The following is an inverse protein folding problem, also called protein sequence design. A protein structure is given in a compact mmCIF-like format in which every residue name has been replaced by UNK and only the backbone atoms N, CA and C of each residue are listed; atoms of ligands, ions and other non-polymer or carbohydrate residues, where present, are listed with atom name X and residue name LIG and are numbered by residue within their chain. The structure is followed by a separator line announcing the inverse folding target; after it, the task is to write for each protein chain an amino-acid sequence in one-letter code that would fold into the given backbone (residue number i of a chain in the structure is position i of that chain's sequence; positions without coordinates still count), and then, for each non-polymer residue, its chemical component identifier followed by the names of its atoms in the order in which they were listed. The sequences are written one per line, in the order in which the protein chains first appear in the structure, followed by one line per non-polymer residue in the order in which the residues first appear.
data_IF_975660573780
#
_entry.id   IF_975660573780
#
_cell.length_a   1.000
_cell.length_b   1.000
_cell.length_c   1.000
_cell.angle_alpha   90.00
_cell.angle_beta   90.00
_cell.angle_gamma   90.00
#
_symmetry.space_group_name_H-M   'P 1'
#
loop_
_entity.id
_entity.type
_entity.pdbx_description
1 polymer ?
#
# COMPACT_ATOMS: atom_id res chain seq x y z
N UNK A 1 20.80 -14.41 -20.05
CA UNK A 1 20.99 -13.62 -21.46
C UNK A 1 21.46 -14.50 -22.46
N UNK A 2 22.56 -15.41 -22.70
CA UNK A 2 22.65 -16.26 -24.03
C UNK A 2 21.29 -17.23 -24.10
N UNK A 3 20.57 -18.41 -23.00
CA UNK A 3 19.67 -18.91 -22.98
C UNK A 3 18.58 -18.03 -23.61
N UNK A 4 18.30 -16.74 -22.95
CA UNK A 4 17.31 -15.94 -23.49
C UNK A 4 17.18 -15.60 -25.03
N UNK A 5 18.34 -15.66 -25.80
CA UNK A 5 18.88 -15.33 -27.20
C UNK A 5 18.48 -16.51 -28.14
N UNK A 6 18.56 -17.36 -27.77
CA UNK A 6 18.11 -18.72 -28.76
C UNK A 6 16.88 -19.42 -27.85
N UNK A 7 16.13 -18.37 -27.17
CA UNK A 7 14.76 -19.04 -27.09
C UNK A 7 14.02 -18.31 -27.72
N UNK A 8 12.82 -18.94 -28.83
CA UNK A 8 11.64 -18.84 -29.16
C UNK A 8 10.59 -18.42 -28.72
N UNK A 9 10.20 -17.00 -28.73
CA UNK A 9 8.30 -16.99 -27.85
C UNK A 9 7.96 -17.69 -28.35
N UNK A 10 6.67 -18.29 -27.52
CA UNK A 10 6.18 -19.33 -28.31
C UNK A 10 4.05 -18.24 -28.85
N UNK A 11 4.33 -17.49 -27.65
CA UNK A 11 3.15 -15.99 -27.47
C UNK A 11 3.35 -15.24 -26.78
N UNK A 12 2.73 -13.82 -26.56
CA UNK A 12 3.07 -12.69 -26.56
C UNK A 12 1.56 -12.68 -25.69
N UNK A 13 0.98 -12.31 -24.47
CA UNK A 13 0.01 -11.36 -23.40
C UNK A 13 0.72 -10.04 -23.43
N UNK A 14 0.24 -9.36 -22.48
CA UNK A 14 0.25 -8.03 -21.61
C UNK A 14 1.14 -8.35 -20.69
N UNK A 15 2.41 -7.91 -20.81
CA UNK A 15 3.11 -7.36 -19.54
C UNK A 15 2.60 -6.73 -18.35
N UNK A 16 1.98 -7.40 -17.34
CA UNK A 16 1.01 -7.04 -16.95
C UNK A 16 2.01 -6.75 -14.87
N UNK A 17 3.08 -7.01 -15.18
CA UNK A 17 3.82 -7.17 -13.60
C UNK A 17 4.96 -7.23 -13.97
N UNK A 18 6.02 -6.60 -13.92
CA UNK A 18 7.52 -7.09 -14.10
C UNK A 18 8.29 -7.91 -13.67
N UNK A 19 9.12 -8.37 -14.39
CA UNK A 19 10.02 -9.74 -13.80
C UNK A 19 10.05 -10.52 -14.64
N UNK A 20 10.62 -11.97 -14.18
CA UNK A 20 11.03 -13.33 -14.99
C UNK A 20 10.22 -14.20 -14.13
N UNK A 21 10.19 -15.27 -14.45
CA UNK A 21 9.26 -16.25 -13.84
C UNK A 21 9.66 -17.82 -14.72
N UNK A 22 9.95 -18.59 -14.09
CA UNK A 22 9.92 -20.13 -14.92
C UNK A 22 9.22 -20.93 -13.64
N UNK A 23 8.66 -22.53 -14.18
CA UNK A 23 8.46 -23.51 -12.99
C UNK A 23 7.53 -24.13 -14.38
N UNK A 24 7.22 -24.96 -13.30
CA UNK A 24 5.79 -26.11 -13.67
C UNK A 24 4.33 -25.24 -13.87
N UNK A 25 3.63 -25.93 -14.54
CA UNK A 25 2.26 -25.15 -15.04
C UNK A 25 1.38 -25.78 -14.21
N UNK A 26 0.64 -25.17 -13.38
CA UNK A 26 -0.06 -25.33 -12.81
C UNK A 26 -1.30 -24.65 -12.94
N UNK A 27 -3.02 -25.15 -12.56
CA UNK A 27 -3.98 -24.56 -13.10
C UNK A 27 -4.93 -24.15 -12.27
N UNK A 28 -4.75 -24.22 -10.47
CA UNK A 28 -5.33 -23.73 -9.40
C UNK A 28 -4.68 -23.47 -8.98
N UNK A 29 -5.32 -22.39 -7.59
CA UNK A 29 -5.10 -21.79 -6.79
C UNK A 29 -4.30 -22.57 -5.89
N UNK A 30 -5.39 -23.85 -5.63
CA UNK A 30 -4.93 -25.27 -4.44
C UNK A 30 -3.21 -26.05 -4.87
N UNK A 31 -3.41 -26.39 -6.26
CA UNK A 31 -1.81 -27.03 -6.50
C UNK A 31 -0.80 -26.31 -6.60
N UNK A 32 -0.61 -24.65 -6.76
CA UNK A 32 0.11 -23.58 -6.80
C UNK A 32 0.69 -23.73 -5.35
N UNK A 33 0.03 -23.95 -4.12
CA UNK A 33 -0.13 -23.63 -2.81
C UNK A 33 1.08 -25.41 -2.66
N UNK A 34 0.58 -26.18 -2.99
CA UNK A 34 0.38 -27.39 -2.81
C UNK A 34 1.98 -28.10 -3.11
N UNK A 35 2.31 -27.31 -4.60
CA UNK A 35 3.56 -27.58 -5.28
C UNK A 35 4.55 -26.99 -4.54
N UNK A 36 4.10 -25.52 -4.42
CA UNK A 36 5.05 -24.27 -3.95
C UNK A 36 5.42 -25.25 -2.36
N UNK A 37 4.59 -25.83 -1.16
CA UNK A 37 5.38 -26.11 -0.36
C UNK A 37 6.15 -27.47 0.09
N UNK A 38 6.06 -28.16 -1.82
CA UNK A 38 7.22 -29.31 -1.61
C UNK A 38 8.53 -28.84 -2.68
N UNK A 39 8.48 -27.12 -2.14
CA UNK A 39 9.53 -26.73 -2.95
C UNK A 39 9.87 -26.61 -4.65
N UNK A 40 8.13 -26.98 -5.13
CA UNK A 40 8.89 -26.75 -6.58
C UNK A 40 8.01 -25.32 -7.35
N UNK A 41 8.55 -24.99 -7.93
CA UNK A 41 8.78 -23.58 -8.70
C UNK A 41 7.58 -23.49 -9.12
N UNK A 42 6.42 -22.96 -9.46
CA UNK A 42 5.09 -22.83 -10.60
C UNK A 42 5.16 -21.73 -11.40
N UNK A 43 4.01 -21.70 -12.47
CA UNK A 43 3.51 -21.11 -12.72
C UNK A 43 2.06 -21.07 -13.02
N UNK A 44 1.21 -20.00 -12.43
CA UNK A 44 -0.12 -20.55 -12.21
C UNK A 44 -0.55 -20.06 -13.42
N UNK A 45 -1.49 -20.73 -14.03
CA UNK A 45 -2.16 -20.52 -15.68
C UNK A 45 -3.44 -20.54 -14.68
N UNK A 46 -4.31 -19.17 -15.80
CA UNK A 46 -5.94 -18.98 -15.67
C UNK A 46 -6.63 -18.75 -16.75
N UNK A 47 -7.44 -19.21 -16.81
CA UNK A 47 -8.72 -18.47 -18.11
C UNK A 47 -8.32 -16.95 -17.49
N UNK A 48 -8.84 -16.47 -16.10
CA UNK A 48 -8.33 -15.45 -15.20
C UNK A 48 -8.76 -15.58 -14.10
N UNK A 49 -7.67 -14.98 -13.17
CA UNK A 49 -8.41 -15.44 -11.85
C UNK A 49 -9.20 -14.51 -10.83
N UNK A 50 -9.99 -14.87 -9.53
CA UNK A 50 -10.62 -14.46 -8.86
C UNK A 50 -9.99 -13.86 -7.40
N UNK A 51 -10.78 -13.02 -6.38
CA UNK A 51 -10.16 -12.91 -5.56
C UNK A 51 -9.78 -14.01 -4.37
N UNK A 52 -10.39 -15.72 -4.67
CA UNK A 52 -10.67 -16.94 -4.29
C UNK A 52 -8.91 -17.33 -4.39
N UNK A 53 -8.09 -17.06 -5.50
CA UNK A 53 -7.11 -17.34 -6.14
C UNK A 53 -5.87 -16.68 -5.70
N UNK A 54 -5.82 -15.84 -4.86
CA UNK A 54 -4.65 -15.19 -4.15
C UNK A 54 -3.92 -15.54 -3.47
N UNK A 55 -3.84 -17.13 -3.08
CA UNK A 55 -3.19 -17.55 -2.46
C UNK A 55 -2.45 -18.24 -3.09
N UNK A 56 -2.58 -18.98 -3.89
CA UNK A 56 -1.83 -19.68 -5.03
C UNK A 56 -1.39 -18.34 -5.82
N UNK A 57 -1.77 -17.65 -6.34
CA UNK A 57 -0.89 -16.20 -6.80
C UNK A 57 0.60 -15.76 -5.70
N UNK A 58 0.36 -16.44 -4.48
CA UNK A 58 1.24 -15.91 -3.64
C UNK A 58 2.63 -16.95 -3.56
N UNK A 59 1.90 -17.98 -3.92
CA UNK A 59 3.12 -19.03 -3.66
C UNK A 59 3.37 -19.70 -5.23
N UNK A 60 2.84 -18.89 -6.92
CA UNK A 60 3.68 -18.66 -7.74
C UNK A 60 4.53 -18.17 -7.88
N UNK A 61 5.92 -18.47 -8.86
CA UNK A 61 6.70 -17.55 -9.49
C UNK A 61 6.40 -16.82 -10.10
N UNK A 62 5.32 -17.03 -11.09
CA UNK A 62 4.21 -16.51 -12.10
C UNK A 62 3.12 -16.65 -12.08
N UNK A 63 2.47 -15.83 -13.08
CA UNK A 63 1.12 -15.77 -13.11
C UNK A 63 0.83 -15.58 -14.98
N UNK A 64 -0.14 -16.60 -15.55
CA UNK A 64 -0.48 -16.39 -16.86
C UNK A 64 -1.65 -16.41 -17.04
N UNK A 65 -2.42 -15.97 -17.42
CA UNK A 65 -3.61 -15.57 -17.99
C UNK A 65 -4.29 -15.47 -19.33
N UNK A 66 -5.05 -16.27 -19.69
CA UNK A 66 -5.76 -16.07 -21.08
C UNK A 66 -6.77 -14.63 -21.27
N UNK A 67 -7.32 -14.46 -20.88
CA UNK A 67 -8.38 -13.49 -20.20
C UNK A 67 -7.39 -12.16 -19.64
N UNK A 68 -7.97 -10.32 -19.66
CA UNK A 68 -7.53 -10.10 -19.01
C UNK A 68 -6.92 -8.73 -19.48
N UNK A 69 -6.85 -7.56 -18.98
CA UNK A 69 -5.80 -6.29 -19.03
C UNK A 69 -4.81 -5.97 -18.14
N UNK A 70 -4.34 -4.80 -18.35
CA UNK A 70 -3.67 -4.24 -17.13
C UNK A 70 -4.37 -4.14 -15.62
N UNK A 71 -5.89 -3.64 -15.96
CA UNK A 71 -6.95 -3.26 -15.03
C UNK A 71 -7.62 -4.46 -14.55
N UNK A 72 -7.38 -6.17 -15.28
CA UNK A 72 -7.51 -7.43 -14.55
C UNK A 72 -7.17 -7.33 -13.12
N UNK A 73 -8.12 -8.23 -11.80
CA UNK A 73 -7.40 -9.13 -10.84
C UNK A 73 -6.14 -9.29 -10.80
N UNK A 74 -5.52 -10.15 -11.84
CA UNK A 74 -4.14 -10.88 -11.66
C UNK A 74 -3.81 -9.88 -12.12
N UNK A 75 -3.66 -8.52 -13.06
CA UNK A 75 -2.56 -7.53 -13.26
C UNK A 75 -2.63 -6.68 -11.54
N UNK A 76 -3.32 -6.72 -10.78
CA UNK A 76 -3.39 -5.32 -10.26
C UNK A 76 -2.87 -6.19 -9.00
N UNK A 77 -3.36 -7.40 -8.37
CA UNK A 77 -2.45 -8.67 -7.46
C UNK A 77 -1.46 -8.85 -7.60
N UNK A 78 -0.92 -9.52 -9.20
CA UNK A 78 0.60 -9.41 -9.28
C UNK A 78 1.71 -8.00 -9.08
N UNK A 79 0.89 -7.02 -9.48
CA UNK A 79 1.72 -5.64 -9.22
C UNK A 79 2.21 -5.24 -7.72
N UNK A 80 0.64 -5.65 -7.09
CA UNK A 80 1.10 -5.66 -5.68
C UNK A 80 1.92 -6.04 -5.02
N UNK A 81 2.21 -7.58 -5.48
CA UNK A 81 2.95 -8.54 -5.02
C UNK A 81 4.03 -8.62 -5.32
N UNK A 82 4.70 -7.83 -6.04
CA UNK A 82 5.55 -7.80 -6.96
C UNK A 82 5.98 -9.35 -7.47
N UNK A 83 5.10 -9.85 -7.96
CA UNK A 83 5.10 -11.04 -8.73
C UNK A 83 4.96 -11.26 -10.43
N UNK A 84 6.27 -11.62 -11.30
CA UNK A 84 6.18 -11.78 -12.24
C UNK A 84 4.20 -12.13 -12.74
N UNK A 85 3.75 -11.36 -13.80
CA UNK A 85 2.21 -11.63 -14.45
C UNK A 85 2.62 -11.10 -16.06
N UNK A 86 1.69 -12.25 -16.92
CA UNK A 86 1.36 -11.97 -18.61
C UNK A 86 0.25 -12.22 -18.35
N UNK A 87 -0.60 -11.06 -18.54
CA UNK A 87 -1.85 -10.92 -19.11
C UNK A 87 -2.89 -11.08 -20.23
N UNK A 88 -3.96 -12.08 -20.32
CA UNK A 88 -4.23 -11.24 -21.58
C UNK A 88 -3.69 -12.12 -22.67
N UNK A 89 -3.36 -13.15 -22.76
CA UNK A 89 -2.61 -14.11 -24.05
C UNK A 89 -3.53 -15.17 -24.60
N UNK A 90 -4.40 -13.96 -25.37
CA UNK A 90 -5.98 -14.66 -26.01
C UNK A 90 -5.49 -15.90 -27.15
N UNK A 91 -4.19 -16.09 -27.41
CA UNK A 91 -3.61 -17.03 -28.06
C UNK A 91 -3.81 -18.39 -27.65
N UNK A 92 -3.67 -18.73 -26.42
CA UNK A 92 -3.98 -19.95 -25.65
C UNK A 92 -4.74 -20.27 -25.31
N UNK A 93 -5.16 -21.36 -26.10
CA UNK A 93 -6.65 -22.42 -25.99
C UNK A 93 -6.56 -23.12 -24.69
N UNK A 94 -7.53 -22.71 -23.44
CA UNK A 94 -7.49 -23.48 -22.44
C UNK A 94 -8.47 -24.59 -22.07
N UNK A 95 -8.58 -25.56 -21.68
CA UNK A 95 -8.93 -26.69 -20.84
C UNK A 95 -8.79 -26.63 -19.48
N UNK A 96 -9.69 -26.21 -18.81
CA UNK A 96 -8.82 -26.36 -17.38
C UNK A 96 -9.87 -27.39 -16.96
N UNK A 97 -10.50 -28.08 -17.36
CA UNK A 97 -11.23 -29.34 -16.88
C UNK A 97 -9.92 -30.59 -16.74
N UNK A 98 -9.51 -30.50 -17.83
CA UNK A 98 -8.44 -31.61 -18.56
C UNK A 98 -6.93 -31.18 -17.76
N UNK A 99 -6.95 -29.62 -17.12
CA UNK A 99 -5.90 -29.25 -16.75
C UNK A 99 -4.86 -29.33 -18.07
N UNK A 100 -5.36 -28.86 -19.14
CA UNK A 100 -4.13 -28.17 -20.03
C UNK A 100 -4.44 -27.06 -21.42
N UNK A 101 -3.57 -26.94 -21.40
CA UNK A 101 -3.59 -25.86 -22.82
C UNK A 101 -3.09 -25.75 -23.91
N UNK A 102 -3.35 -25.13 -25.25
CA UNK A 102 -2.16 -25.33 -26.26
C UNK A 102 -1.92 -24.15 -26.63
N UNK A 103 -0.61 -23.67 -27.38
CA UNK A 103 -0.36 -22.44 -27.66
C UNK A 103 0.88 -23.03 -28.62
N UNK A 104 0.71 -22.00 -29.40
CA UNK A 104 1.30 -22.58 -30.63
C UNK A 104 1.52 -23.36 -31.14
N UNK A 105 0.54 -24.49 -31.25
CA UNK A 105 0.50 -25.83 -31.66
C UNK A 105 1.07 -26.74 -30.39
N UNK A 106 2.06 -26.54 -29.21
CA UNK A 106 2.26 -26.97 -28.65
C UNK A 106 1.08 -27.32 -27.10
N UNK A 107 0.69 -28.84 -27.13
CA UNK A 107 0.14 -28.96 -25.43
C UNK A 107 0.62 -28.76 -24.45
N UNK A 108 0.51 -28.14 -23.11
CA UNK A 108 1.30 -28.09 -21.66
C UNK A 108 0.08 -28.99 -21.00
N UNK A 109 0.88 -29.83 -19.58
CA UNK A 109 -0.27 -30.01 -18.98
C UNK A 109 0.07 -30.24 -17.53
N UNK A 110 -0.23 -30.06 -16.46
CA UNK A 110 -0.03 -29.83 -15.82
C UNK A 110 1.63 -30.46 -15.02
N UNK A 111 2.37 -29.81 -14.52
CA UNK A 111 3.97 -29.99 -14.47
C UNK A 111 4.66 -29.85 -15.79
N UNK A 112 4.04 -29.40 -17.10
CA UNK A 112 5.16 -28.70 -17.99
C UNK A 112 5.78 -27.61 -17.74
N UNK A 113 6.82 -27.57 -17.85
CA UNK A 113 7.74 -26.42 -17.57
C UNK A 113 7.36 -25.33 -18.59
N UNK A 114 6.94 -24.29 -18.17
CA UNK A 114 7.45 -23.25 -18.84
C UNK A 114 8.00 -21.64 -18.23
N UNK A 115 8.54 -20.82 -19.14
CA UNK A 115 8.89 -19.19 -18.84
C UNK A 115 8.15 -18.30 -19.24
N UNK A 116 7.81 -17.51 -18.62
CA UNK A 116 6.91 -16.14 -18.77
C UNK A 116 7.98 -14.71 -18.38
N UNK A 117 7.67 -13.73 -19.35
CA UNK A 117 8.60 -12.82 -19.00
C UNK A 117 7.40 -11.83 -19.10
N UNK A 118 7.24 -11.01 -17.40
CA UNK A 118 6.34 -10.09 -17.46
C UNK A 118 6.37 -8.53 -17.97
N UNK A 119 8.20 -8.15 -18.59
CA UNK A 119 8.25 -7.02 -18.79
C UNK A 119 7.66 -6.81 -20.13
N UNK A 120 8.37 -8.04 -20.71
CA UNK A 120 7.98 -7.65 -22.37
C UNK A 120 6.59 -8.56 -22.87
N UNK A 121 5.76 -9.41 -21.58
CA UNK A 121 5.09 -10.00 -22.26
C UNK A 121 4.83 -11.54 -22.86
N UNK A 122 5.72 -12.00 -22.82
CA UNK A 122 6.46 -13.07 -23.87
C UNK A 122 6.38 -14.56 -22.88
N UNK A 123 6.69 -15.81 -23.77
CA UNK A 123 6.35 -17.12 -23.25
C UNK A 123 7.04 -17.76 -24.01
N UNK A 124 6.92 -18.58 -23.02
CA UNK A 124 8.12 -19.61 -23.86
C UNK A 124 8.03 -21.25 -23.33
N UNK A 125 8.78 -22.18 -24.07
CA UNK A 125 8.44 -23.40 -23.66
C UNK A 125 10.20 -23.77 -23.05
N UNK A 126 9.85 -24.96 -21.71
CA UNK A 126 10.58 -24.92 -20.87
C UNK A 126 11.53 -24.03 -20.04
N UNK A 127 12.56 -24.26 -19.40
CA UNK A 127 12.98 -23.22 -17.95
C UNK A 127 14.02 -22.36 -18.88
N UNK A 128 13.80 -21.50 -18.94
CA UNK A 128 15.33 -19.99 -19.19
C UNK A 128 15.47 -19.83 -17.41
N UNK A 129 16.38 -20.41 -17.20
CA UNK A 129 17.44 -19.73 -16.20
C UNK A 129 17.30 -18.20 -15.26
N UNK A 130 16.06 -17.80 -14.46
CA UNK A 130 16.14 -16.85 -13.98
C UNK A 130 17.30 -16.18 -13.09
N UNK A 131 17.34 -15.20 -12.73
CA UNK A 131 18.33 -14.77 -11.45
C UNK A 131 17.53 -13.44 -10.72
N UNK A 132 18.23 -13.72 -9.35
CA UNK A 132 17.21 -12.51 -8.67
C UNK A 132 18.08 -11.01 -9.03
N UNK A 133 17.05 -10.62 -9.25
CA UNK A 133 17.06 -8.63 -8.98
C UNK A 133 17.90 -8.53 -8.14
N UNK A 134 19.57 -8.15 -8.30
CA UNK A 134 20.20 -7.58 -7.35
C UNK A 134 20.84 -5.98 -8.08
N UNK A 135 21.48 -5.33 -7.23
CA UNK A 135 21.68 -4.22 -7.24
C UNK A 135 23.64 -4.64 -7.26
N UNK A 136 24.19 -5.22 -8.06
CA UNK A 136 25.52 -5.92 -8.15
C UNK A 136 26.16 -5.76 -9.60
N UNK A 137 27.21 -5.77 -9.75
CA UNK A 137 28.33 -5.48 -11.05
C UNK A 137 28.08 -4.21 -11.62
N UNK A 138 27.45 -4.09 -13.34
CA UNK A 138 27.79 -3.12 -14.09
C UNK A 138 26.02 -1.83 -13.44
N UNK A 139 25.12 -3.10 -12.99
CA UNK A 139 24.54 -2.44 -12.98
C UNK A 139 24.62 -1.38 -11.27
N UNK A 140 25.59 -1.93 -10.31
CA UNK A 140 25.74 -1.38 -9.12
C UNK A 140 26.43 -0.35 -9.50
N UNK A 141 27.31 -0.29 -10.41
CA UNK A 141 28.16 0.60 -11.09
C UNK A 141 27.64 2.00 -11.30
N UNK A 142 26.35 2.08 -12.44
CA UNK A 142 25.53 3.04 -12.99
C UNK A 142 24.62 3.43 -11.48
N UNK A 143 24.00 2.64 -10.76
CA UNK A 143 23.17 3.13 -9.49
C UNK A 143 24.41 3.81 -9.03
N UNK A 144 25.59 3.87 -8.72
CA UNK A 144 26.87 4.76 -7.70
C UNK A 144 27.01 5.88 -8.38
N UNK A 145 27.00 6.09 -9.62
CA UNK A 145 27.00 6.99 -10.08
C UNK A 145 25.93 7.74 -10.09
N UNK A 146 24.61 7.35 -10.46
CA UNK A 146 23.38 7.68 -9.71
C UNK A 146 23.51 8.59 -8.57
N UNK A 147 23.36 8.16 -7.93
CA UNK A 147 24.14 8.44 -6.39
C UNK A 147 24.94 9.90 -5.72
N UNK A 148 26.04 10.35 -7.01
CA UNK A 148 26.88 11.00 -6.92
C UNK A 148 26.09 12.55 -7.94
N UNK A 149 24.73 12.23 -8.55
CA UNK A 149 24.54 13.32 -9.39
C UNK A 149 23.03 13.45 -8.24
N UNK A 150 22.22 12.62 -7.77
CA UNK A 150 21.34 13.03 -7.63
C UNK A 150 20.86 13.75 -6.16
N UNK A 151 20.04 14.64 -6.32
CA UNK A 151 19.65 15.67 -4.99
C UNK A 151 18.57 14.70 -4.27
N UNK A 152 17.72 14.05 -4.83
CA UNK A 152 16.64 13.35 -3.76
C UNK A 152 16.91 12.57 -3.37
N UNK A 153 16.76 11.65 -1.99
CA UNK A 153 16.47 10.13 -1.36
C UNK A 153 15.53 9.66 -1.94
N UNK A 154 15.02 8.04 -2.17
CA UNK A 154 14.45 7.49 -2.55
C UNK A 154 13.65 6.73 -1.28
N UNK A 155 12.44 6.88 -0.92
CA UNK A 155 11.69 6.52 0.18
C UNK A 155 10.57 5.57 -0.31
N UNK A 156 10.22 4.34 0.45
CA UNK A 156 9.19 3.84 -0.60
C UNK A 156 7.92 3.56 0.65
N UNK A 157 7.09 2.96 0.38
CA UNK A 157 5.88 3.14 1.08
C UNK A 157 5.92 1.36 1.29
N UNK A 158 6.17 1.13 2.59
CA UNK A 158 6.15 -0.19 3.44
C UNK A 158 5.17 -0.17 4.40
N UNK A 159 4.56 -0.97 4.88
CA UNK A 159 3.62 -1.50 6.07
C UNK A 159 3.78 -2.13 7.01
N UNK A 160 4.72 -3.29 6.53
CA UNK A 160 4.58 -4.51 7.20
C UNK A 160 6.19 -3.74 7.47
N UNK A 161 7.14 -4.74 8.74
CA UNK A 161 8.78 -4.87 8.81
C UNK A 161 9.07 -5.83 7.87
N UNK A 162 8.46 -6.95 7.36
CA UNK A 162 9.39 -7.37 5.82
C UNK A 162 9.56 -7.16 4.92
N UNK A 163 8.19 -6.03 4.51
CA UNK A 163 8.52 -5.14 3.26
C UNK A 163 9.64 -3.94 3.64
N UNK A 164 9.50 -3.46 4.50
CA UNK A 164 10.52 -2.61 4.98
C UNK A 164 11.94 -2.80 5.04
N UNK A 165 12.52 -4.10 5.82
CA UNK A 165 13.46 -4.95 5.02
C UNK A 165 13.69 -5.04 3.68
N UNK A 166 13.04 -5.69 3.24
CA UNK A 166 13.35 -5.84 1.16
C UNK A 166 13.13 -4.57 0.79
N UNK A 167 12.94 -3.41 0.89
CA UNK A 167 12.64 -1.84 0.43
C UNK A 167 14.55 -1.92 0.84
N UNK A 168 14.74 -1.68 2.22
CA UNK A 168 15.79 -1.51 2.61
C UNK A 168 17.40 -1.88 1.77
N UNK A 169 16.88 -3.59 1.45
CA UNK A 169 17.83 -4.41 0.48
C UNK A 169 18.03 -3.76 -0.90
N UNK A 170 16.69 -3.28 -1.03
CA UNK A 170 16.90 -2.44 -2.58
C UNK A 170 17.17 -1.12 -2.35
N UNK A 171 18.09 -0.76 -1.55
CA UNK A 171 18.56 0.53 -1.28
C UNK A 171 17.53 1.75 -1.26
N UNK A 172 16.16 1.35 -0.72
CA UNK A 172 15.76 2.64 0.17
C UNK A 172 15.68 3.13 1.17
N UNK A 173 16.18 4.35 1.33
CA UNK A 173 16.43 5.39 1.95
C UNK A 173 15.20 6.10 3.59
N UNK A 174 14.39 5.19 3.62
CA UNK A 174 13.47 5.68 4.48
C UNK A 174 12.13 4.71 3.84
N UNK A 175 11.33 4.95 4.58
CA UNK A 175 9.69 4.91 4.56
C UNK A 175 9.01 6.48 3.92
N UNK A 176 8.40 6.62 3.26
CA UNK A 176 7.68 7.76 2.86
C UNK A 176 6.36 7.47 3.18
N UNK A 177 5.75 6.70 3.19
CA UNK A 177 4.51 6.06 3.67
C UNK A 177 4.67 4.61 4.44
N UNK A 178 4.49 4.95 5.51
CA UNK A 178 3.12 3.73 6.14
C UNK A 178 1.60 3.59 6.45
N UNK A 179 1.17 2.60 5.92
CA UNK A 179 -0.33 2.88 5.98
C UNK A 179 -0.74 2.09 7.32
N UNK A 180 -1.02 3.21 8.18
CA UNK A 180 -1.33 2.16 9.44
C UNK A 180 -2.92 1.94 9.77
N UNK A 181 -3.55 1.75 8.90
CA UNK A 181 -5.09 1.23 8.48
C UNK A 181 -4.89 -0.26 8.33
N UNK A 182 -3.83 -1.11 7.29
CA UNK A 182 -3.01 -2.14 7.47
C UNK A 182 -2.94 -2.93 8.62
N UNK A 183 -2.20 -2.40 9.37
CA UNK A 183 -1.81 -2.81 10.46
C UNK A 183 -3.54 -3.65 11.74
N UNK A 184 -4.16 -2.91 11.82
CA UNK A 184 -5.76 -3.23 12.10
C UNK A 184 -6.53 -4.46 11.14
N UNK A 185 -5.96 -5.45 10.65
CA UNK A 185 -6.74 -5.91 10.03
C UNK A 185 -6.55 -8.02 10.18
N UNK A 186 -5.53 -7.76 11.36
CA UNK A 186 -5.56 -9.00 11.90
C UNK A 186 -6.46 -9.09 12.53
N UNK A 187 -6.93 -10.51 12.92
CA UNK A 187 -7.65 -11.22 13.47
C UNK A 187 -8.34 -10.60 15.67
N UNK A 188 -6.80 -10.42 15.90
CA UNK A 188 -7.35 -10.07 17.27
C UNK A 188 -7.08 -8.71 17.23
N UNK A 189 -6.88 -7.73 16.34
CA UNK A 189 -6.60 -5.89 16.62
C UNK A 189 -8.53 -5.61 15.80
N UNK A 190 -8.74 -6.50 14.94
CA UNK A 190 -10.02 -5.75 14.31
C UNK A 190 -11.34 -5.73 15.29
N UNK A 191 -11.19 -7.16 16.35
CA UNK A 191 -11.97 -7.19 17.40
C UNK A 191 -11.91 -6.02 18.17
N UNK A 192 -11.05 -5.33 18.71
CA UNK A 192 -10.46 -4.56 19.46
C UNK A 192 -10.77 -3.36 18.32
N UNK A 193 -10.90 -3.03 17.58
CA UNK A 193 -11.34 -1.95 16.63
C UNK A 193 -12.37 -1.59 16.62
N UNK A 194 -13.35 -3.04 16.34
CA UNK A 194 -14.17 -2.66 16.29
C UNK A 194 -14.91 -2.65 17.44
N UNK A 195 -14.71 -2.75 18.67
CA UNK A 195 -15.29 -2.48 19.94
C UNK A 195 -14.96 -1.26 20.51
N UNK A 196 -14.40 -0.90 19.68
CA UNK A 196 -13.89 1.09 19.85
C UNK A 196 -14.81 1.53 18.65
N UNK A 197 -15.15 0.99 17.65
CA UNK A 197 -16.40 1.68 17.02
C UNK A 197 -17.60 1.74 17.49
N UNK A 198 -18.10 0.67 18.34
CA UNK A 198 -19.34 0.46 18.69
C UNK A 198 -19.27 0.72 20.01
N UNK A 199 -18.29 1.01 20.68
CA UNK A 199 -19.17 2.45 21.58
C UNK A 199 -19.74 3.54 22.12
N UNK A 200 -20.05 3.79 23.05
CA UNK A 200 -21.23 4.85 22.74
C UNK A 200 -19.91 6.11 23.81
N UNK A 201 -19.57 5.63 24.64
CA UNK A 201 -18.69 6.90 25.23
C UNK A 201 -16.71 7.07 24.70
N UNK A 202 -16.23 7.70 25.27
CA UNK A 202 -14.87 8.21 25.20
C UNK A 202 -13.93 6.82 26.07
N UNK A 203 -14.54 6.79 27.21
CA UNK A 203 -13.99 5.77 28.15
C UNK A 203 -13.81 4.29 27.58
N UNK A 204 -15.13 4.13 26.77
CA UNK A 204 -15.05 2.75 26.35
C UNK A 204 -14.12 2.72 25.16
N UNK A 205 -14.26 4.00 24.17
CA UNK A 205 -13.00 4.03 23.09
C UNK A 205 -11.71 3.82 23.64
N UNK A 206 -11.05 4.27 24.50
CA UNK A 206 -9.52 4.39 24.80
C UNK A 206 -9.61 2.99 25.51
N UNK A 207 -10.84 2.51 26.53
CA UNK A 207 -10.39 1.01 26.61
C UNK A 207 -10.07 0.27 25.55
N UNK A 208 -11.03 0.30 24.55
CA UNK A 208 -10.34 -0.65 23.52
C UNK A 208 -8.91 -0.22 22.60
N UNK A 209 -9.14 1.00 22.76
CA UNK A 209 -7.78 2.02 21.68
C UNK A 209 -6.43 1.39 22.70
N UNK A 210 -6.72 1.19 23.81
CA UNK A 210 -5.46 0.60 25.05
C UNK A 210 -5.08 -1.04 24.67
N UNK A 211 -6.52 -1.69 24.50
CA UNK A 211 -6.08 -3.43 23.78
C UNK A 211 -4.77 -3.17 22.51
N UNK A 212 -5.23 -2.16 21.37
CA UNK A 212 -4.54 -2.17 20.13
C UNK A 212 -3.06 -1.62 20.28
N UNK A 213 -3.11 -0.52 21.37
CA UNK A 213 -1.78 0.32 21.48
C UNK A 213 -0.58 -0.67 21.57
N UNK A 214 -0.33 -2.08 21.94
CA UNK A 214 0.83 -2.43 22.23
C UNK A 214 1.22 -3.47 21.08
N UNK A 215 0.35 -3.81 20.31
CA UNK A 215 0.48 -4.23 19.10
C UNK A 215 1.23 -3.45 17.65
N UNK A 216 0.07 -2.10 17.89
CA UNK A 216 1.00 -1.07 16.74
C UNK A 216 2.05 -0.61 17.45
N UNK A 217 2.25 -0.07 18.42
CA UNK A 217 3.87 0.18 18.78
C UNK A 217 4.66 -0.65 18.78
N UNK A 218 4.67 -2.26 18.92
CA UNK A 218 5.45 -3.16 18.62
C UNK A 218 5.79 -3.47 17.13
N UNK A 219 4.95 -3.40 16.25
CA UNK A 219 4.74 -3.11 14.37
C UNK A 219 5.55 -2.27 14.07
N UNK A 220 5.68 -0.55 14.82
CA UNK A 220 6.77 0.39 14.74
C UNK A 220 7.50 0.54 15.14
N UNK A 221 8.30 -0.48 16.54
CA UNK A 221 9.70 -1.11 17.03
C UNK A 221 10.09 -1.58 15.37
N UNK A 222 9.73 -2.77 14.89
CA UNK A 222 10.05 -3.38 14.39
C UNK A 222 10.16 -2.78 12.37
N UNK A 223 9.30 -1.75 12.84
CA UNK A 223 9.53 -0.88 11.59
C UNK A 223 10.76 -0.13 11.03
N UNK A 224 11.04 0.36 12.74
CA UNK A 224 12.44 1.22 13.51
C UNK A 224 13.65 0.45 12.86
N UNK A 225 13.42 -1.04 13.68
CA UNK A 225 14.73 -1.92 13.85
C UNK A 225 15.13 -2.03 12.17
N UNK A 226 13.93 -2.35 10.90
CA UNK A 226 14.25 -2.98 9.78
C UNK A 226 14.89 -1.61 9.01
N UNK A 227 14.88 -0.25 9.33
CA UNK A 227 15.11 0.82 8.90
C UNK A 227 16.45 1.10 9.47
N UNK A 228 17.26 1.03 10.39
CA UNK A 228 18.57 0.91 11.03
C UNK A 228 18.33 2.73 11.27
N UNK A 229 17.26 3.47 11.53
CA UNK A 229 17.72 4.56 11.63
C UNK A 229 17.43 5.80 10.38
N UNK A 230 17.09 4.83 9.27
CA UNK A 230 16.25 5.61 8.53
C UNK A 230 15.19 6.32 8.64
N UNK A 231 14.55 7.78 8.00
CA UNK A 231 13.14 8.38 8.78
C UNK A 231 12.26 6.98 7.74
N UNK A 232 11.11 7.40 8.89
CA UNK A 232 9.77 6.58 8.70
C UNK A 232 8.40 7.89 9.02
N UNK A 233 7.80 7.51 7.93
CA UNK A 233 6.45 8.38 7.86
C UNK A 233 5.94 7.85 8.04
N UNK A 234 4.96 8.19 8.94
CA UNK A 234 3.88 7.21 9.18
C UNK A 234 2.35 8.08 9.33
N UNK A 235 1.45 7.61 8.12
CA UNK A 235 0.22 7.98 8.43
C UNK A 235 -0.93 7.67 9.20
N UNK A 236 -1.45 8.48 10.40
CA UNK A 236 -2.69 8.23 10.97
C UNK A 236 -3.75 8.07 9.96
N UNK A 237 -4.45 7.17 10.65
CA UNK A 237 -5.78 6.19 9.94
C UNK A 237 -6.28 7.01 9.09
N UNK A 238 -6.82 6.73 8.06
CA UNK A 238 -7.38 7.42 6.98
C UNK A 238 -8.74 6.55 6.64
N UNK A 239 -9.03 5.41 6.23
CA UNK A 239 -10.07 4.78 5.91
C UNK A 239 -11.17 5.12 6.89
N UNK A 240 -12.66 5.51 6.15
CA UNK A 240 -13.45 5.39 6.85
C UNK A 240 -13.88 4.46 7.97
N UNK A 241 -14.73 4.60 8.85
CA UNK A 241 -14.65 3.17 10.06
C UNK A 241 -15.52 2.17 9.57
N UNK A 242 -16.44 2.64 8.65
CA UNK A 242 -17.59 1.75 7.66
C UNK A 242 -16.36 0.25 7.43
N UNK A 243 -15.35 0.65 6.59
CA UNK A 243 -14.49 -0.27 6.14
C UNK A 243 -13.99 -1.41 7.12
N UNK A 244 -14.02 -1.10 8.74
CA UNK A 244 -13.70 -2.03 9.66
C UNK A 244 -14.76 -2.93 10.50
N UNK A 245 -16.04 -2.68 10.58
CA UNK A 245 -16.96 -3.48 10.56
C UNK A 245 -17.40 -4.35 10.11
N UNK A 246 -18.15 -5.56 11.07
CA UNK A 246 -18.19 -6.74 10.84
C UNK A 246 -19.10 -6.94 9.26
N UNK A 247 -19.12 -7.93 8.27
CA UNK A 247 -20.20 -8.36 7.29
C UNK A 247 -20.84 -9.55 7.91
N UNK A 248 -20.36 -10.65 8.14
CA UNK A 248 -20.57 -11.70 8.58
C UNK A 248 -21.18 -11.86 9.96
N UNK A 249 -22.66 -12.60 9.74
CA UNK A 249 -23.55 -12.77 10.93
C UNK A 249 -22.73 -13.15 12.48
N UNK A 250 -21.58 -14.15 12.12
CA UNK A 250 -21.10 -14.76 13.33
C UNK A 250 -19.95 -13.57 14.31
N UNK A 251 -19.53 -12.83 12.85
CA UNK A 251 -18.70 -11.33 13.79
C UNK A 251 -19.72 -10.77 14.72
N UNK A 252 -20.59 -10.52 13.90
CA UNK A 252 -22.06 -9.30 14.94
C UNK A 252 -21.89 -10.18 15.57
N UNK A 253 -22.63 -10.68 15.57
CA UNK A 253 -22.63 -12.13 16.77
C UNK A 253 -21.63 -11.91 18.12
N UNK A 254 -20.39 -12.00 17.83
CA UNK A 254 -19.31 -12.37 18.76
C UNK A 254 -19.21 -10.46 19.29
N UNK A 255 -18.86 -9.79 18.60
CA UNK A 255 -19.11 -8.33 18.41
C UNK A 255 -20.12 -7.99 19.49
N UNK A 256 -21.48 -7.91 19.45
CA UNK A 256 -22.72 -7.99 19.88
C UNK A 256 -22.58 -8.57 21.84
N UNK A 257 -22.03 -9.24 22.00
CA UNK A 257 -21.59 -10.22 23.05
C UNK A 257 -20.65 -9.66 23.97
N UNK A 258 -19.47 -8.91 22.97
CA UNK A 258 -18.14 -8.09 23.79
C UNK A 258 -18.91 -6.58 24.25
N UNK A 259 -19.80 -6.23 23.61
CA UNK A 259 -20.29 -5.01 23.83
C UNK A 259 -21.55 -4.97 24.42
N UNK A 260 -22.36 -5.98 24.80
CA UNK A 260 -23.04 -6.32 25.75
C UNK A 260 -24.43 -5.13 25.13
N UNK A 261 -24.74 -5.52 23.79
CA UNK A 261 -25.62 -5.24 23.01
C UNK A 261 -26.55 -6.10 21.65
N UNK A 262 -27.49 -5.84 21.51
CA UNK A 262 -28.31 -6.91 20.71
C UNK A 262 -27.48 -6.96 19.51
N UNK A 263 -27.77 -7.60 18.31
CA UNK A 263 -27.37 -8.01 16.95
C UNK A 263 -27.82 -6.89 16.11
N UNK A 264 -29.13 -6.54 16.31
CA UNK A 264 -29.66 -5.47 15.55
C UNK A 264 -29.06 -3.82 16.27
N UNK A 265 -29.04 -3.52 17.27
CA UNK A 265 -27.98 -2.93 17.72
C UNK A 265 -26.54 -2.57 16.65
N UNK A 266 -25.77 -3.65 16.62
CA UNK A 266 -24.63 -3.23 16.31
C UNK A 266 -24.84 -3.57 14.67
N UNK A 267 -25.97 -4.13 13.97
CA UNK A 267 -26.18 -3.77 12.83
C UNK A 267 -26.66 -2.67 12.67
N UNK A 268 -27.57 -1.72 13.22
CA UNK A 268 -28.05 -0.53 13.03
C UNK A 268 -26.26 0.68 12.98
N UNK A 269 -25.96 0.16 13.74
CA UNK A 269 -24.15 0.96 13.92
C UNK A 269 -23.77 1.29 13.09
N UNK A 270 -23.59 -0.26 12.13
CA UNK A 270 -22.78 -0.82 10.79
C UNK A 270 -23.51 -0.06 9.74
N UNK A 271 -24.98 0.02 9.72
CA UNK A 271 -25.30 0.35 8.76
C UNK A 271 -25.22 2.28 8.92
N UNK A 272 -25.41 2.70 9.95
CA UNK A 272 -25.37 3.98 9.80
C UNK A 272 -23.43 4.42 9.90
N UNK A 273 -22.66 3.91 9.63
CA UNK A 273 -21.57 4.20 9.29
C UNK A 273 -20.99 4.26 7.91
N UNK A 274 -22.17 3.61 7.08
CA UNK A 274 -22.34 3.31 5.81
C UNK A 274 -21.91 4.72 4.86
N UNK A 275 -20.96 4.98 3.74
CA UNK A 275 -21.03 5.97 3.32
C UNK A 275 -21.49 5.76 1.74
N UNK A 276 -22.29 6.99 1.31
CA UNK A 276 -22.41 6.70 -0.13
C UNK A 276 -21.18 7.01 -1.06
N UNK A 277 -20.59 7.39 -0.71
CA UNK A 277 -18.57 8.22 -1.18
C UNK A 277 -17.68 8.19 0.14
N UNK A 278 -16.91 7.24 0.24
CA UNK A 278 -16.45 6.93 1.31
C UNK A 278 -14.91 7.63 0.73
N UNK A 279 -14.50 8.00 -0.69
CA UNK A 279 -13.28 9.06 -0.79
C UNK A 279 -13.18 10.78 -0.09
N UNK A 280 -15.06 11.20 -0.04
CA UNK A 280 -15.14 12.13 0.65
C UNK A 280 -15.84 12.04 1.75
N UNK A 281 -15.61 10.83 2.43
CA UNK A 281 -16.75 10.92 3.70
C UNK A 281 -15.93 11.21 5.11
N UNK A 282 -16.32 10.56 5.74
CA UNK A 282 -15.74 10.68 7.67
C UNK A 282 -14.57 10.06 7.49
N UNK A 283 -13.50 10.77 6.82
CA UNK A 283 -12.19 9.45 7.39
C UNK A 283 -11.19 10.69 7.45
N UNK A 284 -9.70 10.09 7.61
CA UNK A 284 -8.95 10.96 7.69
C UNK A 284 -8.17 11.55 8.95
N UNK A 285 -7.48 13.10 8.71
CA UNK A 285 -8.16 14.10 10.14
C UNK A 285 -9.46 14.61 10.21
N UNK A 286 -11.01 14.46 9.54
CA UNK A 286 -11.90 14.41 10.00
C UNK A 286 -11.87 13.37 11.29
N UNK A 287 -11.57 12.09 11.25
CA UNK A 287 -12.44 11.60 11.98
C UNK A 287 -11.28 11.50 13.29
N UNK A 288 -10.19 12.33 13.03
CA UNK A 288 -9.28 12.58 14.10
C UNK A 288 -9.92 13.59 15.00
N UNK A 289 -10.68 14.47 13.83
CA UNK A 289 -11.46 15.61 14.94
C UNK A 289 -12.33 15.04 15.88
N UNK A 290 -13.20 14.59 15.29
CA UNK A 290 -14.41 14.08 15.89
C UNK A 290 -14.48 12.47 16.70
N UNK A 291 -13.02 11.74 16.85
CA UNK A 291 -12.59 10.77 17.58
C UNK A 291 -11.22 10.91 18.08
N UNK A 292 -11.23 11.85 18.75
CA UNK A 292 -9.38 12.32 19.14
C UNK A 292 -8.79 11.38 19.17
N UNK A 293 -9.05 10.63 20.34
CA UNK A 293 -8.32 9.47 21.13
C UNK A 293 -7.75 8.45 19.77
N UNK A 294 -8.34 8.38 19.35
CA UNK A 294 -7.52 7.65 17.58
C UNK A 294 -6.44 8.09 17.72
N UNK A 295 -5.98 9.47 17.25
CA UNK A 295 -4.81 9.97 17.13
C UNK A 295 -4.28 9.83 18.40
N UNK A 296 -4.60 10.59 19.67
CA UNK A 296 -3.96 9.80 20.94
C UNK A 296 -3.05 8.48 20.96
N UNK A 297 -3.98 7.65 21.11
CA UNK A 297 -3.22 6.10 21.05
C UNK A 297 -2.38 5.75 19.82
N UNK A 298 -2.11 6.42 18.29
CA UNK A 298 -1.40 6.30 17.60
C UNK A 298 -0.27 6.93 17.81
N UNK A 299 -0.15 8.35 17.85
CA UNK A 299 1.21 9.10 18.85
C UNK A 299 1.55 8.56 19.96
N UNK A 300 0.86 7.95 20.68
CA UNK A 300 1.37 6.68 21.81
C UNK A 300 2.26 5.92 21.35
N UNK A 301 1.51 4.88 20.20
CA UNK A 301 2.19 3.82 19.89
C UNK A 301 3.56 3.90 18.93
N UNK A 302 3.80 5.50 18.39
CA UNK A 302 4.63 6.14 17.58
C UNK A 302 5.84 5.68 18.46
N UNK A 303 5.90 7.37 19.42
CA UNK A 303 6.34 7.44 20.25
C UNK A 303 7.29 6.62 21.37
N UNK A 304 6.21 5.95 21.64
CA UNK A 304 7.26 4.79 22.57
C UNK A 304 7.70 3.52 22.02
N UNK A 305 7.18 3.75 20.49
CA UNK A 305 8.59 2.26 19.79
C UNK A 305 9.75 3.20 19.42
N UNK A 306 9.51 4.58 19.26
CA UNK A 306 10.67 5.50 18.93
C UNK A 306 11.89 5.51 20.43
N UNK A 307 11.32 5.59 21.42
CA UNK A 307 12.23 6.13 22.70
C UNK A 307 12.42 4.32 22.78
N UNK A 308 11.64 3.44 22.52
CA UNK A 308 12.29 1.72 22.96
C UNK A 308 13.58 1.36 21.86
N UNK A 309 13.76 2.20 20.58
CA UNK A 309 14.14 1.36 19.63
C UNK A 309 15.75 2.17 20.35
N UNK A 310 15.48 3.68 19.71
CA UNK A 310 16.69 4.98 20.69
C UNK A 310 17.18 4.17 21.85
N UNK A 311 16.44 3.95 22.55
CA UNK A 311 17.10 2.83 24.07
C UNK A 311 17.91 1.73 23.51
N UNK A 312 17.95 0.91 22.79
CA UNK A 312 18.31 -0.33 22.53
C UNK A 312 19.22 0.02 21.34
N UNK A 313 19.32 1.00 20.35
CA UNK A 313 20.01 1.08 19.51
C UNK A 313 20.81 2.91 19.70
N UNK A 314 21.44 3.52 20.20
CA UNK A 314 21.58 4.63 20.99
C UNK A 314 22.33 5.97 19.81
N UNK A 315 22.77 5.07 18.82
CA UNK A 315 23.55 5.84 17.79
C UNK A 315 22.87 5.90 16.63
N UNK A 316 21.72 5.47 16.56
CA UNK A 316 20.90 5.56 15.51
C UNK A 316 20.33 6.74 15.29
N UNK A 317 19.51 7.56 14.08
CA UNK A 317 18.40 8.75 14.13
C UNK A 317 17.49 8.44 14.03
N UNK A 318 17.12 8.44 15.23
CA UNK A 318 15.22 7.83 15.34
C UNK A 318 14.59 9.30 15.36
N UNK A 319 14.21 9.78 14.15
CA UNK A 319 13.01 11.21 14.46
C UNK A 319 11.49 10.62 13.25
N UNK A 320 10.81 10.44 14.52
CA UNK A 320 9.59 9.90 13.82
C UNK A 320 8.46 10.64 12.72
N UNK A 321 8.41 10.92 11.87
CA UNK A 321 7.39 11.38 11.17
C UNK A 321 6.22 11.48 11.04
N UNK A 322 5.19 12.28 11.58
CA UNK A 322 3.66 11.92 11.82
C UNK A 322 3.22 12.60 10.88
N UNK A 323 2.24 11.96 10.20
CA UNK A 323 1.55 12.85 8.59
C UNK A 323 0.13 12.33 8.91
N UNK A 324 -0.64 13.65 9.14
CA UNK A 324 -2.01 13.77 9.05
C UNK A 324 -2.70 13.83 7.71
N UNK A 325 -3.17 12.71 7.10
CA UNK A 325 -4.22 12.75 6.17
C UNK A 325 -5.16 13.43 5.79
N UNK A 326 -5.64 13.96 4.55
CA UNK A 326 -6.76 14.51 4.11
C UNK A 326 -7.08 16.12 4.34
N UNK A 327 -6.40 16.46 5.26
CA UNK A 327 -6.34 18.17 5.57
C UNK A 327 -6.40 18.49 4.50
N UNK A 328 -7.56 20.21 3.95
CA UNK A 328 -7.85 20.73 3.63
C UNK A 328 -8.13 22.31 4.00
N UNK A 329 -8.18 22.19 5.76
CA UNK A 329 -7.92 23.66 6.20
C UNK A 329 -6.84 23.00 7.51
N UNK A 330 -5.84 24.69 7.59
CA UNK A 330 -5.28 24.55 8.69
C UNK A 330 -5.65 24.49 9.97
N UNK A 331 -7.61 25.06 10.48
CA UNK A 331 -7.46 24.69 11.82
C UNK A 331 -7.91 23.27 11.62
N UNK A 332 -8.03 22.50 11.05
CA UNK A 332 -8.02 21.44 11.04
C UNK A 332 -6.50 20.25 11.43
N UNK A 333 -5.35 20.69 10.61
CA UNK A 333 -4.11 20.21 10.96
C UNK A 333 -3.93 20.70 12.57
N UNK A 334 -3.83 22.18 12.52
CA UNK A 334 -4.13 22.50 14.37
C UNK A 334 -4.49 21.92 14.99
N UNK A 335 -6.14 21.82 14.89
CA UNK A 335 -6.38 20.87 15.97
C UNK A 335 -5.68 19.27 16.19
N UNK A 336 -5.88 18.85 15.38
CA UNK A 336 -4.84 17.37 15.41
C UNK A 336 -3.37 17.79 15.70
N UNK A 337 -2.70 18.20 15.21
CA UNK A 337 -1.18 18.71 15.79
C UNK A 337 -1.23 19.05 16.99
N UNK A 338 -2.15 19.37 17.96
CA UNK A 338 -2.33 19.80 19.77
C UNK A 338 -2.45 18.79 20.05
N UNK A 339 -3.16 18.07 19.77
CA UNK A 339 -3.37 16.43 19.97
C UNK A 339 -2.00 15.64 20.20
N UNK A 340 -1.46 14.89 18.91
CA UNK A 340 0.13 14.79 18.60
C UNK A 340 0.77 15.35 19.67
N UNK A 341 1.19 16.61 19.39
CA UNK A 341 2.06 17.41 20.55
C UNK A 341 2.57 17.33 21.87
N UNK A 342 0.60 17.50 22.51
CA UNK A 342 0.53 17.45 23.89
C UNK A 342 0.54 15.30 24.13
N UNK A 343 0.42 15.03 23.05
CA UNK A 343 0.90 13.66 23.54
C UNK A 343 2.37 12.87 23.35
N UNK A 344 2.22 13.27 22.22
CA UNK A 344 4.39 13.24 22.52
C UNK A 344 5.07 13.61 23.42
N UNK A 345 4.78 14.92 23.61
CA UNK A 345 5.96 15.49 24.74
C UNK A 345 5.94 14.87 26.15
N UNK A 346 4.09 14.91 26.67
CA UNK A 346 4.05 13.81 27.80
C UNK A 346 4.97 12.40 27.88
N UNK A 347 4.78 11.85 26.39
CA UNK A 347 5.34 10.58 26.93
C UNK A 347 7.02 10.15 26.21
N UNK A 348 7.52 11.69 25.72
CA UNK A 348 8.66 11.46 26.21
C UNK A 348 9.42 11.86 27.44
N UNK A 349 8.36 13.16 28.20
CA UNK A 349 8.71 13.56 29.57
C UNK A 349 8.95 12.84 30.33
N UNK A 350 7.56 11.65 30.28
CA UNK A 350 7.14 10.50 31.25
C UNK A 350 8.33 9.59 30.98
N UNK A 351 9.33 9.02 29.77
CA UNK A 351 9.99 8.45 29.56
C UNK A 351 11.40 8.81 30.27
N UNK A 352 11.90 10.48 30.15
CA UNK A 352 12.78 10.97 30.49
C UNK A 352 13.81 10.58 29.40
N UNK A 353 13.14 10.63 27.90
CA UNK A 353 13.67 10.21 26.67
C UNK A 353 14.34 11.78 26.15
N UNK A 354 15.10 12.03 24.93
CA UNK A 354 15.65 12.66 24.10
C UNK A 354 15.22 12.20 22.61
N UNK A 355 14.28 12.83 22.26
CA UNK A 355 13.15 12.39 20.82
C UNK A 355 12.99 13.37 20.59
N UNK A 356 13.03 13.48 19.12
CA UNK A 356 12.56 14.65 18.09
C UNK A 356 11.84 13.99 17.37
N UNK A 357 10.72 14.47 16.73
CA UNK A 357 9.56 13.96 15.79
C UNK A 357 9.57 14.99 14.87
N UNK A 358 8.91 15.03 13.94
CA UNK A 358 8.14 16.14 12.92
C UNK A 358 6.38 15.78 12.40
N UNK A 359 5.71 16.91 12.14
CA UNK A 359 4.43 16.50 12.30
C UNK A 359 3.72 17.02 11.14
N UNK A 360 3.50 16.65 9.98
CA UNK A 360 3.10 17.29 8.69
C UNK A 360 1.99 16.48 8.16
N UNK A 361 1.44 16.85 7.00
CA UNK A 361 0.38 16.56 6.57
C UNK A 361 0.38 15.88 4.86
N UNK A 362 -0.18 15.29 4.51
CA UNK A 362 -0.50 15.11 2.79
C UNK A 362 -1.08 16.15 1.92
N UNK A 363 -0.68 16.48 1.17
CA UNK A 363 -1.30 17.41 -0.09
C UNK A 363 -2.00 16.60 -1.02
N UNK A 364 -2.95 16.44 -0.35
CA UNK A 364 -3.91 15.07 -1.63
C UNK A 364 -5.56 15.80 -1.94
N UNK A 365 -6.18 16.98 -0.90
CA UNK A 365 -6.71 17.52 -1.47
C UNK A 365 -6.23 18.35 -2.31
N UNK A 366 -7.49 19.16 -3.48
CA UNK A 366 -6.87 20.45 -4.38
C UNK A 366 -7.17 21.65 -3.28
N UNK A 367 -7.84 22.12 -2.84
CA UNK A 367 -7.86 23.39 -2.15
C UNK A 367 -6.76 23.34 -0.90
N UNK A 368 -6.00 22.19 -0.32
CA UNK A 368 -4.70 22.18 0.80
C UNK A 368 -3.71 22.70 -0.33
N UNK A 369 -3.74 22.02 -1.59
CA UNK A 369 -2.52 22.59 -2.50
C UNK A 369 -2.75 24.05 -2.88
N UNK A 370 -4.15 24.49 -2.86
CA UNK A 370 -4.62 26.13 -3.24
C UNK A 370 -4.24 27.12 -1.88
N UNK A 371 -4.21 26.49 -0.97
CA UNK A 371 -4.07 27.27 0.62
C UNK A 371 -2.43 26.43 1.25
N UNK A 372 -1.46 25.90 -0.15
CA UNK A 372 -0.24 25.61 0.95
C UNK A 372 0.83 26.39 1.98
N UNK A 373 0.57 27.52 1.31
CA UNK A 373 1.43 28.67 2.18
C UNK A 373 0.40 28.51 3.56
N UNK A 374 -0.69 28.97 4.01
CA UNK A 374 -1.30 28.71 5.08
C UNK A 374 -0.74 27.61 6.11
N UNK A 375 -0.78 26.25 5.12
CA UNK A 375 -0.98 24.91 6.27
C UNK A 375 0.92 24.86 6.71
N UNK A 376 1.92 25.29 5.39
CA UNK A 376 2.83 25.54 5.66
C UNK A 376 3.44 26.52 6.87
N UNK A 377 2.54 27.30 7.48
CA UNK A 377 3.12 27.90 9.14
C UNK A 377 2.73 26.68 10.10
N UNK A 378 1.93 25.41 10.09
CA UNK A 378 1.67 24.22 11.32
C UNK A 378 2.79 23.03 10.79
N UNK A 379 2.61 22.93 9.49
CA UNK A 379 3.43 21.66 8.91
C UNK A 379 4.67 21.70 9.11
N UNK A 380 5.54 20.51 9.60
CA UNK A 380 7.02 20.54 9.00
C UNK A 380 7.02 19.74 7.95
N UNK A 381 6.88 18.76 7.34
CA UNK A 381 6.69 18.71 6.01
C UNK A 381 5.11 18.30 5.44
N UNK A 382 5.59 18.33 3.84
CA UNK A 382 4.41 17.65 2.88
C UNK A 382 4.78 16.48 2.11
N UNK A 383 3.92 15.61 2.38
CA UNK A 383 3.84 14.66 1.52
C UNK A 383 2.75 14.51 0.12
N UNK A 384 2.78 13.80 -0.71
CA UNK A 384 1.74 14.44 -1.90
C UNK A 384 0.68 13.04 -2.11
N UNK A 385 -0.20 13.04 -1.87
CA UNK A 385 -1.26 11.80 -2.40
C UNK A 385 -2.05 12.02 -3.66
N UNK A 386 -1.12 11.75 -4.40
CA UNK A 386 -1.60 11.94 -5.48
C UNK A 386 -2.78 10.90 -6.29
N UNK A 387 -3.11 9.40 -5.51
CA UNK A 387 -4.40 9.25 -5.90
C UNK A 387 -5.37 10.31 -5.57
N UNK A 388 -5.30 10.57 -4.59
CA UNK A 388 -6.31 11.64 -4.29
C UNK A 388 -6.70 12.83 -4.78
N UNK A 389 -5.40 13.68 -4.98
CA UNK A 389 -5.51 14.46 -5.42
C UNK A 389 -5.73 14.28 -6.84
N UNK A 390 -5.33 13.34 -7.45
CA UNK A 390 -6.31 13.05 -8.86
C UNK A 390 -7.39 13.00 -9.06
N UNK A 391 -8.29 12.01 -8.12
CA UNK A 391 -9.37 12.10 -8.36
C UNK A 391 -10.34 12.90 -7.96
N UNK A 392 -9.95 13.89 -6.92
CA UNK A 392 -10.46 15.66 -6.67
C UNK A 392 -10.07 16.59 -7.81
N UNK A 393 -9.34 16.03 -8.62
CA UNK A 393 -9.04 17.41 -9.59
C UNK A 393 -9.24 16.40 -10.68
N UNK A 394 -9.54 15.48 -11.28
CA UNK A 394 -10.26 15.07 -12.28
C UNK A 394 -12.34 14.81 -11.98
N UNK A 395 -12.07 14.81 -10.11
CA UNK A 395 -13.96 14.97 -10.19
C UNK A 395 -14.34 13.72 -10.29
N UNK A 396 -13.74 12.57 -10.32
CA UNK A 396 -14.23 11.00 -10.59
C UNK A 396 -13.32 10.39 -9.54
N UNK A 397 -13.79 8.78 -8.97
CA UNK A 397 -13.66 7.94 -8.30
C UNK A 397 -12.77 7.14 -9.29
N UNK A 398 -11.89 6.47 -8.93
CA UNK A 398 -10.58 5.51 -9.60
C UNK A 398 -11.62 4.09 -9.80
N UNK A 399 -12.46 3.90 -8.45
CA UNK A 399 -12.90 2.33 -8.75
C UNK A 399 -14.25 2.71 -10.00
N UNK A 400 -14.74 3.96 -10.16
CA UNK A 400 -15.99 4.05 -10.58
C UNK A 400 -15.64 3.89 -11.97
N UNK A 401 -14.14 4.71 -12.32
CA UNK A 401 -13.63 5.32 -13.93
C UNK A 401 -13.47 4.06 -14.83
N UNK A 402 -13.11 3.51 -14.42
CA UNK A 402 -13.53 2.02 -15.58
C UNK A 402 -14.39 2.02 -16.31
N UNK A 403 -15.32 2.17 -15.68
CA UNK A 403 -17.12 2.80 -16.27
C UNK A 403 -17.31 3.21 -17.65
N UNK A 404 -16.20 3.93 -17.99
CA UNK A 404 -16.44 5.09 -18.77
C UNK A 404 -14.55 5.35 -19.85
N UNK A 405 -13.30 5.16 -18.74
CA UNK A 405 -12.30 5.43 -19.14
C UNK A 405 -11.97 4.99 -20.65
N UNK A 406 -12.27 3.55 -20.94
CA UNK A 406 -12.15 2.81 -22.41
C UNK A 406 -12.93 3.59 -23.93
N UNK A 407 -13.59 4.49 -23.47
CA UNK A 407 -14.51 5.08 -24.29
C UNK A 407 -13.55 6.53 -24.33
N UNK A 408 -13.04 6.94 -23.36
CA UNK A 408 -12.04 8.37 -23.42
C UNK A 408 -10.72 7.69 -24.13
N UNK A 409 -10.56 6.68 -23.90
CA UNK A 409 -9.26 5.89 -24.78
C UNK A 409 -9.15 5.75 -26.04
N UNK A 410 -10.85 5.38 -26.38
CA UNK A 410 -10.68 4.75 -27.92
C UNK A 410 -11.58 6.32 -28.67
N UNK A 411 -11.86 7.17 -27.92
CA UNK A 411 -12.03 8.53 -28.46
C UNK A 411 -10.95 9.52 -28.72
N UNK A 412 -9.58 9.28 -28.01
CA UNK A 412 -8.48 9.99 -27.99
C UNK A 412 -8.72 11.15 -27.00
N UNK A 413 -9.50 11.24 -26.07
CA UNK A 413 -10.07 11.97 -25.03
C UNK A 413 -8.72 12.08 -24.21
N UNK A 414 -8.35 11.12 -23.51
CA UNK A 414 -7.14 10.66 -22.68
C UNK A 414 -6.28 10.29 -23.76
N UNK A 415 -4.78 10.74 -23.39
CA UNK A 415 -3.51 9.51 -24.11
C UNK A 415 -3.58 8.63 -23.15
N UNK A 416 -3.27 8.56 -21.07
CA UNK A 416 -2.73 7.22 -20.59
C UNK A 416 -4.17 7.33 -19.55
N UNK A 417 -4.21 6.81 -18.74
CA UNK A 417 -4.75 6.67 -17.82
C UNK A 417 -4.13 8.13 -16.85
N UNK A 418 -5.19 8.73 -16.05
CA UNK A 418 -4.65 10.00 -14.93
C UNK A 418 -4.22 8.97 -13.94
N UNK A 419 -4.53 7.92 -13.58
CA UNK A 419 -3.98 6.93 -12.09
C UNK A 419 -2.28 6.18 -12.37
N UNK A 420 -2.46 5.95 -13.16
CA UNK A 420 -0.80 5.15 -14.19
C UNK A 420 -0.01 6.40 -14.51
N UNK A 421 -0.10 7.36 -15.00
CA UNK A 421 0.72 8.46 -15.22
C UNK A 421 -0.21 10.16 -14.85
N UNK A 422 0.93 10.47 -14.42
CA UNK A 422 0.98 11.87 -13.16
C UNK A 422 -0.17 12.42 -14.28
N UNK A 423 -1.03 13.30 -14.23
CA UNK A 423 -1.23 14.70 -15.02
C UNK A 423 -0.21 16.09 -14.87
N UNK A 424 0.06 16.48 -15.52
CA UNK A 424 1.06 17.33 -15.38
C UNK A 424 0.17 18.65 -15.71
N UNK A 425 -0.74 18.73 -15.69
CA UNK A 425 -1.65 19.97 -16.40
C UNK A 425 -2.31 20.30 -15.76
N UNK A 426 -3.05 19.61 -14.82
CA UNK A 426 -3.90 19.79 -13.57
C UNK A 426 -3.06 19.29 -12.27
N UNK A 427 -3.09 18.33 -11.76
CA UNK A 427 -2.60 17.82 -11.03
C UNK A 427 -1.25 18.47 -10.44
N UNK A 428 -0.29 18.54 -11.48
CA UNK A 428 1.08 18.97 -11.34
C UNK A 428 1.11 20.40 -11.19
N UNK A 429 0.05 21.02 -11.82
CA UNK A 429 0.45 22.23 -11.28
C UNK A 429 -0.39 22.51 -9.76
N UNK A 430 -1.12 21.96 -9.05
CA UNK A 430 -1.35 22.10 -8.10
C UNK A 430 0.08 21.13 -7.37
N UNK A 431 0.25 20.62 -7.70
CA UNK A 431 1.43 19.60 -6.46
C UNK A 431 2.63 21.15 -7.04
N UNK A 432 3.34 22.11 -8.11
CA UNK A 432 3.64 22.98 -8.29
C UNK A 432 3.60 24.33 -7.37
N UNK A 433 2.22 24.25 -7.24
CA UNK A 433 2.21 25.41 -6.09
C UNK A 433 2.69 25.30 -4.65
N UNK A 434 2.16 24.04 -4.36
CA UNK A 434 2.36 23.58 -3.14
C UNK A 434 4.28 23.11 -2.60
N UNK A 435 4.71 22.87 -3.86
CA UNK A 435 6.47 22.91 -4.15
C UNK A 435 6.48 23.74 -4.07
N UNK A 436 6.41 24.87 -4.00
CA UNK A 436 6.99 26.48 -4.21
C UNK A 436 7.02 26.76 -2.75
N UNK A 437 5.64 26.41 -2.16
CA UNK A 437 5.58 26.93 -0.71
C UNK A 437 6.33 26.41 0.29
N UNK A 438 7.05 24.87 -0.01
CA UNK A 438 7.44 24.12 0.71
C UNK A 438 8.70 24.37 0.78
N UNK A 439 9.31 24.87 -0.35
CA UNK A 439 10.97 25.86 -0.37
C UNK A 439 11.24 26.99 0.27
N UNK A 440 10.02 27.54 0.85
CA UNK A 440 10.03 28.96 1.15
C UNK A 440 9.81 28.53 3.11
N UNK A 441 8.88 27.76 3.45
CA UNK A 441 8.25 27.60 4.96
C UNK A 441 8.39 26.76 5.50
N UNK A 442 8.93 25.27 4.77
CA UNK A 442 9.26 24.01 5.80
C UNK A 442 10.53 23.70 6.35
N UNK A 443 10.61 23.18 7.25
CA UNK A 443 12.18 22.79 7.73
C UNK A 443 12.56 21.43 6.83
N UNK A 444 11.71 20.35 6.72
CA UNK A 444 12.17 19.34 5.77
C UNK A 444 11.89 19.75 4.02
N UNK A 445 12.85 19.34 3.78
CA UNK A 445 12.37 19.28 1.90
C UNK A 445 12.37 17.96 1.82
N UNK A 446 11.25 17.96 2.30
CA UNK A 446 10.39 16.54 1.43
C UNK A 446 9.16 16.56 0.93
N UNK A 447 9.65 16.50 -0.74
CA UNK A 447 9.06 15.80 -1.64
C UNK A 447 8.89 14.70 -1.97
N UNK A 448 7.62 13.67 -1.23
CA UNK A 448 7.69 12.69 -1.50
C UNK A 448 6.34 12.30 -2.31
N UNK A 449 6.31 11.96 -3.36
CA UNK A 449 5.28 11.36 -4.64
C UNK A 449 4.91 9.71 -3.83
N UNK A 450 3.80 9.43 -3.63
CA UNK A 450 3.00 8.37 -3.23
C UNK A 450 1.89 7.54 -4.09
#
# INVERSE_FOLDING_TARGET
AAALKAATPLGKGLGASPGAACGKVVFTADDAEAWAERGEKVVLVRLETSPEDITGMKAAQGILTVRGGMTSHAAVVARGMGTCCVSGCGDINMDEENKKFTLAGQTFTEGSEISIDGTTGNIYAGIIPTVDASIAGEFGRVMAWADEFRRLKVRTNADTPADAKKARELGAEGIGLCRTEHMFFDPERIAAFREMICSDTVEERETALNKILPYQQGDFEKLYEALEGCPVTIRFLDPPLHEFVPTEEADIEKLAKAKNKSVEEIKAICESLHEFNPMMGHRGCRLAVTYPEIAKMQTKAVIRAAINVKKAHPDWDIEPEIMIPLVCEIKELKFVKKIVVETADAEIAAANADIKYHVGTMIEIPRAALTADEIATEADFFCFGTNDLTQMTFGFSRDDAGKFLNAYYDNKIFENDPFAKLDQTGVGKLMETAITVSYTHLTLPTILLV
#
